data_IF_201296253837
#
_entry.id   IF_201296253837
#
_cell.length_a   1.000
_cell.length_b   1.000
_cell.length_c   1.000
_cell.angle_alpha   90.00
_cell.angle_beta   90.00
_cell.angle_gamma   90.00
#
_symmetry.space_group_name_H-M   'P 1'
#
loop_
_entity.id
_entity.type
_entity.pdbx_description
1 polymer ?
#
# COMPACT_ATOMS: atom_id res chain seq x y z
N UNK A 1 13.30 44.46 -23.37
CA UNK A 1 12.70 43.21 -23.49
C UNK A 1 11.31 42.78 -22.94
N UNK A 2 10.19 42.73 -24.22
CA UNK A 2 8.99 42.75 -24.03
C UNK A 2 8.39 41.68 -22.87
N UNK A 3 7.80 42.34 -22.01
CA UNK A 3 7.12 41.53 -20.27
C UNK A 3 5.87 41.42 -20.52
N UNK A 4 5.41 41.24 -21.59
CA UNK A 4 3.85 40.99 -22.11
C UNK A 4 3.17 40.23 -22.68
N UNK A 5 3.92 38.51 -22.21
CA UNK A 5 3.25 37.49 -22.58
C UNK A 5 2.02 37.18 -22.37
N UNK A 6 0.80 36.95 -23.22
CA UNK A 6 -0.57 36.55 -22.49
C UNK A 6 -0.79 35.89 -22.00
N UNK A 7 -1.12 35.36 -20.74
CA UNK A 7 -1.36 34.21 -19.83
C UNK A 7 -1.63 32.50 -20.68
N UNK A 8 -2.33 32.88 -21.58
CA UNK A 8 -2.41 31.73 -22.65
C UNK A 8 -1.48 31.07 -23.51
N UNK A 9 -0.35 32.40 -23.76
CA UNK A 9 1.37 32.02 -24.18
C UNK A 9 1.74 31.12 -23.46
N UNK A 10 2.12 31.44 -22.10
CA UNK A 10 2.62 30.92 -21.05
C UNK A 10 2.17 29.52 -20.71
N UNK A 11 0.72 29.30 -21.04
CA UNK A 11 0.03 28.03 -20.71
C UNK A 11 0.14 27.13 -22.13
N UNK A 12 -0.05 28.06 -23.04
CA UNK A 12 0.89 26.63 -24.25
C UNK A 12 1.97 26.44 -24.36
N UNK A 13 3.23 26.95 -23.58
CA UNK A 13 4.38 26.83 -23.45
C UNK A 13 4.47 25.88 -22.71
N UNK A 14 4.15 25.55 -21.75
CA UNK A 14 4.18 24.83 -20.47
C UNK A 14 3.53 23.34 -20.46
N UNK A 15 2.13 23.63 -20.95
CA UNK A 15 1.52 22.26 -20.84
C UNK A 15 1.09 21.78 -22.76
N UNK A 16 1.69 22.56 -23.50
CA UNK A 16 1.40 22.15 -25.11
C UNK A 16 0.18 22.95 -25.55
N UNK A 17 -0.18 23.02 -26.96
CA UNK A 17 -1.33 23.42 -27.00
C UNK A 17 -2.16 22.49 -27.94
N UNK A 18 -3.16 22.55 -27.11
CA UNK A 18 -4.30 21.75 -27.93
C UNK A 18 -4.95 21.85 -29.20
N UNK A 19 -4.54 22.21 -30.03
CA UNK A 19 -5.41 22.46 -31.41
C UNK A 19 -6.24 21.57 -31.52
N UNK A 20 -7.51 22.00 -31.65
CA UNK A 20 -9.13 21.44 -31.26
C UNK A 20 -8.83 21.53 -33.13
N UNK A 21 -8.49 20.18 -33.64
CA UNK A 21 -8.98 18.98 -34.66
C UNK A 21 -10.28 19.41 -34.90
N UNK A 22 -10.99 19.69 -36.58
CA UNK A 22 -12.13 19.79 -36.68
C UNK A 22 -13.01 18.79 -36.86
N UNK A 23 -14.55 18.85 -35.51
CA UNK A 23 -15.25 18.03 -35.38
C UNK A 23 -15.51 17.59 -37.38
N UNK A 24 -14.68 16.55 -37.65
CA UNK A 24 -15.97 15.80 -38.88
C UNK A 24 -16.50 15.20 -38.48
N UNK A 25 -17.92 15.92 -38.91
CA UNK A 25 -19.89 15.45 -38.19
C UNK A 25 -19.36 14.17 -39.32
N UNK A 26 -19.98 12.84 -38.90
CA UNK A 26 -21.36 11.93 -39.44
C UNK A 26 -21.59 10.98 -38.60
N UNK A 27 -23.01 10.77 -38.21
CA UNK A 27 -23.50 9.63 -38.07
C UNK A 27 -23.84 9.16 -39.15
N UNK A 28 -23.69 7.36 -39.21
CA UNK A 28 -25.04 6.94 -38.90
C UNK A 28 -24.51 5.54 -38.80
N UNK A 29 -25.86 5.02 -37.99
CA UNK A 29 -25.65 3.78 -37.47
C UNK A 29 -25.37 2.52 -38.65
N UNK A 30 -24.62 2.10 -37.95
CA UNK A 30 -24.85 0.10 -37.81
C UNK A 30 -24.52 -0.34 -36.69
N UNK A 31 -25.17 -0.99 -35.99
CA UNK A 31 -25.00 -2.09 -35.20
C UNK A 31 -24.22 -3.49 -35.92
N UNK A 32 -23.30 -4.24 -34.97
CA UNK A 32 -23.30 -5.75 -35.14
C UNK A 32 -23.16 -6.13 -33.31
N UNK A 33 -24.11 -7.23 -33.04
CA UNK A 33 -24.57 -7.66 -31.98
C UNK A 33 -23.30 -7.98 -32.13
N UNK A 34 -22.22 -7.88 -30.91
CA UNK A 34 -21.22 -9.15 -30.24
C UNK A 34 -21.88 -9.22 -28.66
N UNK A 35 -22.37 -10.12 -28.45
CA UNK A 35 -22.84 -10.90 -27.32
C UNK A 35 -21.39 -10.83 -26.35
N UNK A 36 -21.07 -9.83 -25.65
CA UNK A 36 -20.07 -9.69 -24.80
C UNK A 36 -20.55 -10.47 -23.86
N UNK A 37 -20.47 -11.88 -23.64
CA UNK A 37 -20.46 -12.67 -22.80
C UNK A 37 -19.78 -12.48 -21.61
N UNK A 38 -20.50 -12.01 -20.68
CA UNK A 38 -19.74 -11.57 -19.43
C UNK A 38 -20.04 -13.03 -18.54
N UNK A 39 -18.50 -13.63 -18.94
CA UNK A 39 -18.17 -14.56 -17.82
C UNK A 39 -18.72 -14.71 -16.49
N UNK A 40 -19.62 -14.66 -16.47
CA UNK A 40 -19.58 -14.72 -14.64
C UNK A 40 -17.94 -14.73 -14.04
N UNK A 41 -17.66 -14.51 -13.15
CA UNK A 41 -16.17 -14.70 -12.02
C UNK A 41 -17.04 -16.32 -11.70
N UNK A 42 -17.03 -17.24 -12.53
CA UNK A 42 -16.96 -18.41 -11.40
C UNK A 42 -16.13 -18.57 -10.85
N UNK A 43 -16.88 -18.51 -9.07
CA UNK A 43 -16.67 -19.54 -8.27
C UNK A 43 -15.23 -19.55 -7.54
N UNK A 44 -14.43 -19.06 -6.52
CA UNK A 44 -14.05 -19.72 -5.38
C UNK A 44 -12.32 -20.30 -6.05
N UNK A 45 -11.52 -19.64 -6.80
CA UNK A 45 -10.07 -20.29 -7.01
C UNK A 45 -9.46 -20.46 -5.46
N UNK A 46 -9.40 -21.19 -4.71
CA UNK A 46 -8.67 -22.22 -3.91
C UNK A 46 -7.77 -21.18 -3.56
N UNK A 47 -7.97 -20.70 -2.24
CA UNK A 47 -7.01 -19.75 -1.53
C UNK A 47 -5.84 -21.00 -1.44
N UNK A 48 -4.53 -20.38 -2.54
CA UNK A 48 -3.46 -21.47 -2.56
C UNK A 48 -3.14 -20.86 -1.19
N UNK A 49 -2.88 -21.77 -0.38
CA UNK A 49 -2.15 -21.87 0.64
C UNK A 49 -0.47 -22.11 0.30
N UNK A 50 -0.23 -21.21 -0.20
CA UNK A 50 1.14 -20.35 0.03
C UNK A 50 1.58 -20.77 1.33
N UNK A 51 2.45 -22.31 1.60
CA UNK A 51 3.29 -22.33 2.71
C UNK A 51 4.53 -21.36 2.75
N UNK A 52 3.67 -20.49 3.08
CA UNK A 52 4.90 -19.22 3.59
C UNK A 52 6.02 -20.14 4.14
N UNK A 53 7.20 -20.15 3.48
CA UNK A 53 8.13 -20.97 4.03
C UNK A 53 8.40 -19.37 5.42
N UNK A 54 8.21 -19.80 6.73
CA UNK A 54 7.91 -18.56 7.68
C UNK A 54 9.32 -19.05 8.17
N UNK A 55 10.69 -18.32 7.73
CA UNK A 55 11.83 -18.57 8.15
C UNK A 55 11.48 -17.08 9.02
N UNK A 56 11.74 -17.21 10.46
CA UNK A 56 11.50 -16.03 10.74
C UNK A 56 12.93 -15.33 11.01
N UNK A 57 13.17 -14.44 10.03
CA UNK A 57 14.28 -13.40 10.01
C UNK A 57 15.13 -12.57 11.03
N UNK A 58 14.30 -11.86 11.64
CA UNK A 58 14.47 -10.85 12.51
C UNK A 58 13.34 -11.64 14.04
N UNK A 59 13.98 -11.21 15.20
CA UNK A 59 14.16 -11.54 16.80
C UNK A 59 13.62 -10.25 17.07
N UNK A 60 11.88 -9.21 17.65
CA UNK A 60 12.00 -8.32 18.41
C UNK A 60 11.79 -8.52 19.60
N UNK A 61 12.68 -7.86 20.95
CA UNK A 61 12.16 -8.37 21.98
C UNK A 61 11.74 -7.14 22.57
N UNK A 62 10.20 -7.26 23.48
CA UNK A 62 9.84 -6.37 23.40
C UNK A 62 9.58 -6.25 25.44
N UNK A 63 9.70 -4.66 25.95
CA UNK A 63 9.59 -4.89 27.18
C UNK A 63 8.34 -4.15 27.63
N UNK A 64 6.51 -5.06 27.96
CA UNK A 64 5.26 -5.04 27.73
C UNK A 64 5.23 -4.50 29.18
N UNK A 65 4.21 -4.34 29.66
CA UNK A 65 3.41 -3.69 30.95
C UNK A 65 2.31 -3.09 30.56
N UNK A 66 1.53 -3.05 31.91
CA UNK A 66 -0.41 -2.76 31.97
C UNK A 66 -0.20 -1.35 33.08
N UNK A 67 0.79 -1.45 33.50
CA UNK A 67 0.96 -0.50 34.79
C UNK A 67 2.22 0.62 34.62
N UNK A 68 2.12 1.94 34.85
CA UNK A 68 3.22 2.51 33.89
C UNK A 68 4.23 2.69 35.49
N UNK A 69 5.37 2.76 35.08
CA UNK A 69 6.71 2.11 36.05
C UNK A 69 6.33 0.85 36.99
N UNK A 70 5.71 0.05 37.08
CA UNK A 70 5.20 -1.13 37.53
C UNK A 70 6.15 -2.32 36.71
N UNK A 71 5.45 -3.45 37.26
CA UNK A 71 5.77 -4.79 36.87
C UNK A 71 5.99 -4.52 35.10
N UNK A 72 6.89 -5.09 34.75
CA UNK A 72 7.10 -4.99 33.16
C UNK A 72 7.80 -6.64 32.93
N UNK A 73 7.42 -7.15 31.65
CA UNK A 73 7.43 -8.70 31.33
C UNK A 73 8.52 -8.23 30.06
N UNK A 74 9.28 -9.46 29.58
CA UNK A 74 10.02 -9.08 27.79
C UNK A 74 8.91 -10.01 27.35
N UNK A 75 8.82 -9.84 26.39
CA UNK A 75 7.60 -10.36 25.25
C UNK A 75 8.78 -10.26 23.80
N UNK A 76 8.83 -11.92 23.22
CA UNK A 76 9.16 -12.07 22.31
C UNK A 76 8.63 -12.24 20.62
N UNK A 77 8.78 -11.07 19.84
CA UNK A 77 8.32 -11.31 18.77
C UNK A 77 9.10 -11.72 17.88
N UNK A 78 8.47 -12.63 16.94
CA UNK A 78 9.61 -13.29 15.44
C UNK A 78 8.85 -12.71 14.40
N UNK A 79 9.45 -12.22 13.30
CA UNK A 79 8.74 -11.47 12.15
C UNK A 79 9.55 -12.06 10.96
N UNK A 80 8.73 -12.63 10.48
CA UNK A 80 9.18 -13.09 8.57
C UNK A 80 10.29 -12.19 7.79
N UNK A 81 9.91 -10.39 8.49
CA UNK A 81 10.82 -9.67 7.53
C UNK A 81 12.01 -9.14 7.73
N UNK A 82 12.39 -8.91 6.61
CA UNK A 82 13.99 -8.47 6.73
C UNK A 82 13.59 -6.72 7.23
N UNK A 83 12.98 -6.19 7.09
CA UNK A 83 12.49 -4.50 6.95
C UNK A 83 12.57 -4.35 8.86
N UNK A 84 13.42 -3.80 9.52
CA UNK A 84 13.60 -4.04 11.38
C UNK A 84 11.97 -2.78 11.26
N UNK A 85 11.61 -1.96 10.51
CA UNK A 85 10.83 -0.83 10.25
C UNK A 85 9.59 -1.97 10.79
N UNK A 86 9.22 -2.63 9.69
CA UNK A 86 8.00 -3.86 9.80
C UNK A 86 8.08 -4.39 11.31
N UNK A 87 9.41 -5.30 10.66
CA UNK A 87 9.36 -5.86 12.01
C UNK A 87 9.08 -5.03 13.31
N UNK A 88 9.23 -4.09 13.41
CA UNK A 88 8.77 -3.09 15.16
C UNK A 88 7.68 -2.85 15.07
N UNK A 89 6.68 -2.51 13.81
CA UNK A 89 5.54 -1.93 13.77
C UNK A 89 4.43 -3.21 14.01
N UNK A 90 5.08 -4.55 13.60
CA UNK A 90 4.32 -5.71 13.45
C UNK A 90 4.60 -6.25 14.83
N UNK A 91 5.44 -5.91 15.94
CA UNK A 91 6.05 -6.48 17.45
C UNK A 91 5.03 -5.29 18.12
N UNK A 92 4.55 -4.01 17.86
CA UNK A 92 4.09 -3.77 18.67
C UNK A 92 2.71 -3.15 18.85
N UNK A 93 2.38 -3.94 17.55
CA UNK A 93 0.73 -3.88 17.22
C UNK A 93 0.49 -5.05 17.98
N UNK A 94 1.07 -6.27 17.68
CA UNK A 94 0.90 -7.18 18.64
C UNK A 94 1.17 -7.23 20.20
N UNK A 95 1.93 -6.75 20.42
CA UNK A 95 1.93 -5.92 22.08
C UNK A 95 0.57 -5.24 22.48
N UNK A 96 0.52 -4.09 21.25
CA UNK A 96 -0.77 -3.22 22.29
C UNK A 96 -2.46 -4.01 22.03
N UNK A 97 -2.15 -5.34 21.67
CA UNK A 97 -3.51 -6.06 21.45
C UNK A 97 -3.78 -6.40 23.20
N UNK A 98 -2.90 -6.56 24.12
CA UNK A 98 -2.92 -7.18 25.50
C UNK A 98 -2.43 -6.18 26.69
N UNK A 99 -1.06 -5.33 26.29
CA UNK A 99 -0.85 -4.21 26.62
C UNK A 99 -0.79 -2.82 26.72
N UNK A 100 -1.12 -1.67 27.89
CA UNK A 100 -1.03 -0.61 27.40
C UNK A 100 0.18 0.04 27.39
N UNK A 101 1.28 -0.31 27.56
CA UNK A 101 2.49 0.59 27.62
C UNK A 101 3.20 -1.08 26.91
N UNK A 102 4.36 -0.13 25.99
CA UNK A 102 5.28 -1.54 24.90
C UNK A 102 6.30 -0.35 24.72
N UNK A 103 7.71 -0.80 25.17
CA UNK A 103 8.73 -0.38 24.76
C UNK A 103 9.37 -1.93 23.74
N UNK A 104 10.14 -1.21 22.66
CA UNK A 104 11.22 -1.48 22.25
C UNK A 104 12.47 -1.93 22.76
N UNK A 105 12.68 -3.54 22.89
CA UNK A 105 14.31 -3.13 23.99
C UNK A 105 15.61 -3.67 22.64
N UNK A 106 15.39 -4.41 21.55
CA UNK A 106 16.16 -5.07 21.35
C UNK A 106 15.45 -5.46 19.36
N UNK A 107 16.06 -5.76 18.28
CA UNK A 107 15.96 -5.87 17.08
C UNK A 107 17.28 -7.07 16.58
N UNK A 108 17.06 -8.37 16.87
CA UNK A 108 18.23 -8.99 16.44
C UNK A 108 17.83 -9.92 14.97
N UNK A 109 18.61 -9.99 14.41
CA UNK A 109 18.70 -11.11 13.03
C UNK A 109 18.77 -12.77 14.04
N UNK A 110 17.72 -13.61 13.69
CA UNK A 110 18.08 -14.92 13.89
C UNK A 110 19.21 -15.18 12.96
#
# INVERSE_FOLDING_TARGET
MNPDLTEEEMRRALFGGSEQAPQCSESPAQKPVSDIVIRQPAKVAEKNKVAKTFTPRLRVTLRVGNEFEGETHEMVHKADTLSTLLAEQEAIRAAKKKFRFVKVVSIKSM
#
